data_IF_689492111934
#
_entry.id   IF_689492111934
#
_cell.length_a   1.000
_cell.length_b   1.000
_cell.length_c   1.000
_cell.angle_alpha   90.00
_cell.angle_beta   90.00
_cell.angle_gamma   90.00
#
_symmetry.space_group_name_H-M   'P 1'
#
loop_
_entity.id
_entity.type
_entity.pdbx_description
1 polymer ?
#
# COMPACT_ATOMS: atom_id res chain seq x y z
N UNK A 1 19.06 15.42 2.33
CA UNK A 1 18.56 14.60 3.21
C UNK A 1 17.77 13.51 2.29
N UNK A 2 18.42 12.08 2.80
CA UNK A 2 17.58 11.11 1.76
C UNK A 2 16.01 10.88 2.51
N UNK A 3 14.96 11.24 1.31
CA UNK A 3 13.89 11.56 1.16
C UNK A 3 13.17 10.48 2.23
N UNK A 4 13.56 9.17 1.96
CA UNK A 4 13.36 7.74 2.64
C UNK A 4 14.55 7.10 3.25
N UNK A 5 14.05 6.66 4.30
CA UNK A 5 14.50 5.44 4.91
C UNK A 5 14.90 4.02 5.11
N UNK A 6 15.63 3.48 5.02
CA UNK A 6 15.57 1.68 4.17
C UNK A 6 16.50 1.11 5.34
N UNK A 7 16.30 0.15 6.15
CA UNK A 7 16.82 -0.48 6.88
C UNK A 7 16.55 -2.10 6.29
N UNK A 8 18.13 -2.88 6.33
CA UNK A 8 17.68 -4.39 6.50
C UNK A 8 18.74 -4.82 7.61
N UNK A 9 18.18 -6.31 8.00
CA UNK A 9 19.09 -6.70 8.76
C UNK A 9 18.82 -8.42 9.00
N UNK A 10 19.89 -9.18 9.56
CA UNK A 10 19.54 -10.49 9.22
C UNK A 10 20.73 -11.10 10.79
N UNK A 11 19.93 -11.89 11.15
CA UNK A 11 20.05 -12.76 12.45
C UNK A 11 20.50 -13.83 12.14
N UNK A 12 21.45 -14.52 12.66
CA UNK A 12 21.59 -15.79 13.01
C UNK A 12 20.59 -16.47 14.26
N UNK A 13 19.68 -17.50 13.66
CA UNK A 13 18.87 -17.82 14.59
C UNK A 13 19.44 -18.98 15.80
N UNK A 14 20.62 -19.40 15.18
CA UNK A 14 21.37 -19.88 16.63
C UNK A 14 21.49 -19.56 17.60
N UNK A 15 22.16 -18.01 17.42
CA UNK A 15 22.46 -17.19 18.18
C UNK A 15 21.84 -16.67 19.21
N UNK A 16 20.42 -16.54 19.02
CA UNK A 16 19.20 -16.06 19.81
C UNK A 16 18.68 -17.40 20.24
N UNK A 17 18.61 -18.55 20.17
CA UNK A 17 18.29 -19.65 20.69
C UNK A 17 19.49 -20.00 21.74
N UNK A 18 20.51 -19.52 21.81
CA UNK A 18 21.35 -19.77 22.55
C UNK A 18 21.70 -18.48 24.05
N UNK A 19 21.19 -17.42 23.24
CA UNK A 19 20.99 -16.30 24.34
C UNK A 19 20.08 -16.27 24.83
N UNK A 20 19.21 -16.83 24.38
CA UNK A 20 17.71 -17.29 25.20
C UNK A 20 17.97 -18.58 26.33
N UNK A 21 18.53 -19.37 25.94
CA UNK A 21 18.74 -20.57 27.10
C UNK A 21 19.74 -20.08 28.01
N UNK A 22 20.59 -19.43 27.50
CA UNK A 22 21.71 -19.39 28.47
C UNK A 22 21.24 -17.91 29.62
N UNK A 23 20.48 -17.41 28.86
CA UNK A 23 19.90 -16.20 30.20
C UNK A 23 18.68 -15.96 29.73
N UNK A 24 17.50 -16.39 31.22
CA UNK A 24 16.24 -16.22 30.61
C UNK A 24 15.40 -15.08 30.76
N UNK A 25 16.61 -13.87 31.29
CA UNK A 25 16.24 -13.00 31.51
C UNK A 25 16.49 -12.12 29.89
N UNK A 26 17.14 -12.28 29.14
CA UNK A 26 17.65 -11.93 28.00
C UNK A 26 15.89 -11.40 27.23
N UNK A 27 15.40 -12.35 27.06
CA UNK A 27 13.86 -12.21 26.26
C UNK A 27 12.98 -11.29 27.17
N UNK A 28 13.09 -11.42 28.27
CA UNK A 28 12.05 -10.09 28.99
C UNK A 28 12.78 -9.15 28.57
N UNK A 29 13.84 -8.72 28.57
CA UNK A 29 14.87 -7.21 28.51
C UNK A 29 14.42 -7.08 26.91
N UNK A 30 14.25 -7.65 26.15
CA UNK A 30 14.65 -7.46 24.68
C UNK A 30 13.59 -7.53 24.12
N UNK A 31 12.50 -8.19 24.18
CA UNK A 31 11.03 -8.01 23.54
C UNK A 31 10.23 -7.70 24.70
N UNK A 32 8.82 -7.15 23.96
CA UNK A 32 7.25 -6.84 25.45
C UNK A 32 6.79 -8.34 24.95
N UNK A 33 6.36 -8.34 26.41
CA UNK A 33 5.18 -9.62 27.02
C UNK A 33 4.36 -9.90 25.62
N UNK A 34 3.68 -8.94 24.58
CA UNK A 34 3.19 -9.64 23.57
C UNK A 34 4.02 -10.49 22.47
N UNK A 35 5.34 -9.62 22.49
CA UNK A 35 6.07 -10.46 21.41
C UNK A 35 6.63 -11.84 22.19
N UNK A 36 7.12 -12.01 23.52
CA UNK A 36 6.89 -13.23 23.74
C UNK A 36 5.42 -14.17 24.06
N UNK A 37 4.66 -13.81 24.22
CA UNK A 37 3.77 -14.55 24.34
C UNK A 37 3.34 -15.01 22.76
N UNK A 38 3.38 -14.13 21.44
CA UNK A 38 3.85 -14.66 20.17
C UNK A 38 4.76 -15.91 19.94
N UNK A 39 5.85 -15.30 20.47
CA UNK A 39 7.09 -16.52 19.83
C UNK A 39 7.02 -17.60 20.77
N UNK A 40 6.45 -17.51 21.83
CA UNK A 40 6.24 -19.31 22.56
C UNK A 40 5.08 -19.94 22.51
N UNK A 41 3.74 -19.67 21.53
CA UNK A 41 2.69 -20.59 20.85
C UNK A 41 3.37 -20.88 19.57
N UNK A 42 4.95 -20.76 19.22
CA UNK A 42 4.95 -21.09 17.92
C UNK A 42 5.93 -22.49 18.00
N UNK A 43 5.73 -23.43 17.08
CA UNK A 43 6.50 -24.70 17.35
C UNK A 43 7.97 -24.46 17.49
N UNK A 44 8.50 -23.32 16.76
CA UNK A 44 9.80 -23.17 17.15
C UNK A 44 10.57 -21.78 17.55
N UNK A 45 10.03 -21.45 18.71
CA UNK A 45 9.57 -20.04 19.35
C UNK A 45 11.66 -19.32 19.00
N UNK A 46 12.54 -20.04 18.58
CA UNK A 46 13.73 -18.73 18.79
C UNK A 46 13.71 -18.24 16.94
N UNK A 47 13.31 -19.27 15.90
CA UNK A 47 13.17 -18.73 14.52
C UNK A 47 12.34 -17.14 14.52
N UNK A 48 11.40 -17.12 15.63
CA UNK A 48 10.27 -16.22 15.57
C UNK A 48 10.88 -15.14 16.49
N UNK A 49 11.44 -15.17 17.73
CA UNK A 49 12.31 -14.36 18.25
C UNK A 49 13.47 -13.42 17.49
N UNK A 50 14.34 -14.50 16.74
CA UNK A 50 14.96 -13.93 15.70
C UNK A 50 14.35 -12.97 14.57
N UNK A 51 13.37 -13.21 14.31
CA UNK A 51 12.55 -12.20 13.44
C UNK A 51 12.12 -10.95 13.68
N UNK A 52 12.10 -10.99 15.31
CA UNK A 52 11.50 -9.65 15.58
C UNK A 52 12.80 -8.83 16.32
N UNK A 53 13.93 -9.86 16.84
CA UNK A 53 15.38 -9.03 16.57
C UNK A 53 15.57 -8.46 15.30
N UNK A 54 15.78 -8.99 14.44
CA UNK A 54 16.01 -8.17 12.93
C UNK A 54 15.19 -6.96 12.47
N UNK A 55 13.92 -7.14 13.24
CA UNK A 55 13.05 -6.42 12.98
C UNK A 55 13.31 -4.64 13.53
N UNK A 56 13.91 -4.82 14.43
CA UNK A 56 14.08 -4.17 15.43
C UNK A 56 15.32 -3.01 14.47
N UNK A 57 16.47 -4.15 14.48
CA UNK A 57 17.33 -3.78 13.83
C UNK A 57 17.33 -2.76 12.53
N UNK A 58 16.39 -3.34 11.70
CA UNK A 58 15.49 -2.95 10.75
C UNK A 58 15.36 -1.92 10.43
N UNK A 59 14.53 -1.31 11.79
CA UNK A 59 13.62 -0.24 11.56
C UNK A 59 14.49 0.74 12.69
N UNK A 60 15.35 0.48 13.13
CA UNK A 60 16.56 1.58 13.79
C UNK A 60 17.28 1.79 12.67
N UNK A 61 17.89 1.35 11.68
CA UNK A 61 18.34 1.66 10.35
C UNK A 61 17.55 2.45 9.91
N UNK A 62 16.28 2.19 9.77
CA UNK A 62 15.57 2.85 8.90
C UNK A 62 15.49 4.10 9.33
N UNK A 63 15.74 4.57 10.92
CA UNK A 63 15.28 5.42 11.21
C UNK A 63 16.83 6.64 11.48
N UNK A 64 17.86 5.55 11.12
CA UNK A 64 18.92 6.19 10.99
C UNK A 64 19.67 6.33 12.46
N UNK A 65 19.36 5.57 13.20
CA UNK A 65 20.01 5.87 15.06
C UNK A 65 20.84 4.48 15.46
N UNK A 66 20.41 2.79 14.76
CA UNK A 66 20.74 1.91 15.28
C UNK A 66 20.37 2.21 17.41
N UNK A 67 20.99 0.92 18.26
CA UNK A 67 20.53 1.09 19.67
C UNK A 67 21.91 1.63 19.93
N UNK A 68 21.59 3.21 19.76
CA UNK A 68 22.03 4.50 20.18
C UNK A 68 21.09 5.67 20.79
N UNK A 69 21.69 6.64 21.50
CA UNK A 69 20.94 7.59 21.83
C UNK A 69 19.81 7.92 22.49
N UNK A 70 20.07 7.08 23.50
CA UNK A 70 19.12 6.37 24.30
C UNK A 70 17.70 5.54 23.99
N UNK A 71 18.10 4.78 22.95
CA UNK A 71 16.64 4.11 22.81
C UNK A 71 16.88 2.38 23.60
N UNK A 72 15.76 2.66 24.06
CA UNK A 72 15.77 1.00 24.55
C UNK A 72 15.59 0.56 23.81
N UNK A 73 15.50 -1.33 24.39
CA UNK A 73 15.77 -2.32 23.72
C UNK A 73 13.90 -2.64 23.18
N UNK A 74 13.08 -2.37 24.06
CA UNK A 74 11.37 -2.04 23.98
C UNK A 74 10.99 -1.28 22.72
N UNK A 75 11.44 -0.02 22.37
CA UNK A 75 11.56 1.36 22.10
C UNK A 75 10.92 0.82 20.18
N UNK A 76 11.07 -0.31 20.10
CA UNK A 76 10.67 -0.86 18.78
C UNK A 76 9.68 -2.53 19.25
N UNK A 77 8.74 -2.69 18.78
CA UNK A 77 8.27 -4.18 18.62
C UNK A 77 7.48 -4.21 17.63
N UNK A 78 7.38 -5.72 17.54
CA UNK A 78 6.35 -6.19 15.99
C UNK A 78 5.08 -7.10 16.37
N UNK A 79 4.31 -6.29 16.32
CA UNK A 79 2.48 -6.78 16.16
C UNK A 79 2.33 -7.34 14.55
N UNK A 80 1.15 -8.05 14.66
CA UNK A 80 0.07 -8.73 13.28
C UNK A 80 -1.19 -7.84 13.59
N UNK A 81 -1.75 -7.71 12.55
CA UNK A 81 -2.92 -7.36 12.04
C UNK A 81 -3.61 -9.02 11.98
N UNK A 82 -4.98 -9.07 11.58
CA UNK A 82 -6.02 -9.87 11.53
C UNK A 82 -5.46 -10.51 10.27
N UNK A 83 -4.61 -10.01 9.16
CA UNK A 83 -4.44 -10.77 7.90
C UNK A 83 -3.13 -11.22 8.08
N UNK A 84 -2.15 -11.40 9.06
CA UNK A 84 -1.24 -11.56 9.33
C UNK A 84 0.09 -10.59 9.24
N UNK A 85 0.08 -9.60 8.60
CA UNK A 85 1.22 -8.82 7.94
C UNK A 85 1.66 -8.20 9.53
N UNK A 86 2.74 -8.20 9.29
CA UNK A 86 3.85 -7.32 10.36
C UNK A 86 3.48 -5.93 10.45
N UNK A 87 3.25 -5.26 11.38
CA UNK A 87 3.38 -3.73 11.72
C UNK A 87 4.68 -3.56 13.18
N UNK A 88 5.53 -2.34 11.95
CA UNK A 88 6.35 -2.07 13.33
C UNK A 88 5.47 -1.13 14.43
N UNK A 89 5.38 -1.12 16.11
CA UNK A 89 5.61 -0.17 16.80
C UNK A 89 6.34 0.44 17.81
N UNK A 90 6.54 1.91 18.19
CA UNK A 90 7.25 2.53 18.19
C UNK A 90 7.01 3.12 19.19
N UNK A 91 7.93 3.25 20.34
CA UNK A 91 7.67 3.82 22.15
C UNK A 91 8.58 4.70 22.11
N UNK A 92 8.88 5.24 23.29
CA UNK A 92 9.97 5.87 24.02
C UNK A 92 10.80 6.97 23.19
N UNK A 93 12.47 6.79 23.00
CA UNK A 93 13.02 7.49 22.05
C UNK A 93 12.96 6.94 20.37
N UNK A 94 12.68 6.22 20.54
CA UNK A 94 12.16 5.48 18.94
C UNK A 94 11.28 6.56 18.24
N UNK A 95 9.92 6.45 19.02
CA UNK A 95 9.05 7.10 18.75
C UNK A 95 9.22 8.76 18.26
N UNK A 96 9.74 9.43 19.25
CA UNK A 96 10.29 10.50 19.26
C UNK A 96 11.56 10.99 17.89
N UNK A 97 12.06 10.33 17.84
CA UNK A 97 12.86 10.13 16.40
C UNK A 97 12.11 10.21 15.11
N UNK A 98 11.37 9.04 15.01
CA UNK A 98 10.33 8.86 13.85
C UNK A 98 9.46 10.39 13.89
N UNK A 99 8.64 10.61 14.89
CA UNK A 99 8.20 12.48 14.81
C UNK A 99 9.09 13.27 14.34
N UNK A 100 10.53 12.93 14.71
CA UNK A 100 11.20 14.09 14.53
C UNK A 100 11.72 14.64 12.30
N UNK A 101 11.57 12.80 12.42
CA UNK A 101 11.89 12.67 10.97
C UNK A 101 11.04 12.43 10.02
N UNK A 102 9.70 12.81 10.64
CA UNK A 102 8.32 13.13 10.08
C UNK A 102 8.09 11.76 9.24
N UNK A 103 8.30 10.37 9.83
CA UNK A 103 7.63 9.27 9.56
C UNK A 103 6.68 8.84 9.72
N UNK A 104 5.73 8.48 9.17
CA UNK A 104 4.16 8.21 9.18
C UNK A 104 3.75 6.66 9.74
N UNK A 105 4.92 6.19 8.19
CA UNK A 105 4.40 4.44 8.60
C UNK A 105 5.48 3.87 8.29
N UNK A 106 5.85 2.74 8.88
CA UNK A 106 7.04 2.07 8.75
C UNK A 106 6.67 0.44 7.43
N UNK A 107 6.72 0.78 6.59
CA UNK A 107 6.75 -0.58 5.66
C UNK A 107 7.77 -1.76 6.26
N UNK A 108 7.37 -2.99 6.63
CA UNK A 108 8.13 -4.05 7.78
C UNK A 108 7.89 -5.35 6.48
N UNK A 109 8.88 -5.76 5.99
CA UNK A 109 8.77 -7.23 6.15
C UNK A 109 9.70 -8.53 6.52
N UNK A 110 9.52 -9.54 6.45
CA UNK A 110 9.55 -10.86 7.93
C UNK A 110 10.26 -12.17 6.80
N UNK A 111 10.97 -12.40 6.75
CA UNK A 111 11.46 -13.78 6.09
C UNK A 111 12.47 -14.46 7.00
N UNK A 112 12.91 -15.66 7.49
CA UNK A 112 13.55 -16.68 7.53
C UNK A 112 13.39 -18.20 7.33
N UNK A 113 14.62 -18.82 7.55
CA UNK A 113 14.93 -20.02 6.86
C UNK A 113 15.19 -20.70 8.40
N UNK A 114 15.86 -22.12 8.51
CA UNK A 114 16.27 -22.45 9.55
C UNK A 114 17.26 -21.73 10.16
N UNK A 115 18.17 -21.02 9.83
CA UNK A 115 19.43 -20.77 10.18
C UNK A 115 19.44 -19.02 10.44
N UNK A 116 18.33 -18.63 9.37
CA UNK A 116 18.90 -17.09 9.38
C UNK A 116 17.35 -16.76 9.32
N UNK A 117 17.34 -15.37 10.00
CA UNK A 117 15.98 -14.25 9.91
C UNK A 117 16.69 -13.41 9.28
N UNK A 118 15.50 -12.78 8.44
CA UNK A 118 15.77 -11.28 7.78
C UNK A 118 14.26 -10.40 8.24
N UNK A 119 14.66 -9.20 8.03
CA UNK A 119 14.05 -8.21 8.09
C UNK A 119 14.10 -6.84 7.31
N UNK A 120 13.30 -6.55 6.41
CA UNK A 120 13.04 -5.07 5.81
C UNK A 120 12.53 -3.85 6.16
N UNK A 121 12.63 -2.55 6.48
CA UNK A 121 11.65 -1.80 7.15
C UNK A 121 12.42 -0.52 6.15
N UNK A 122 11.02 -0.13 5.78
CA UNK A 122 11.13 1.32 5.20
C UNK A 122 10.19 2.50 5.34
N UNK A 123 11.12 3.17 6.31
CA UNK A 123 10.31 4.37 7.02
C UNK A 123 10.09 5.78 6.01
N UNK A 124 8.66 5.35 5.77
CA UNK A 124 7.60 6.30 4.67
C UNK A 124 6.70 7.55 5.11
N UNK A 125 7.89 8.75 5.12
CA UNK A 125 7.32 9.98 5.02
C UNK A 125 6.26 10.30 4.23
N UNK A 126 5.28 11.64 4.42
CA UNK A 126 4.58 12.21 3.00
C UNK A 126 5.09 12.29 1.71
N UNK A 127 6.06 13.02 2.17
CA UNK A 127 7.31 13.07 0.84
C UNK A 127 7.89 12.19 0.03
N UNK A 128 7.42 10.88 0.65
CA UNK A 128 7.93 9.43 0.01
C UNK A 128 6.79 8.15 -0.28
N UNK A 129 5.85 8.56 0.22
CA UNK A 129 4.25 7.86 0.14
C UNK A 129 4.12 7.95 -1.28
N UNK A 130 3.99 6.66 -1.67
CA UNK A 130 3.78 6.08 -3.18
C UNK A 130 2.47 6.40 -3.54
N UNK A 131 2.11 7.89 -4.23
CA UNK A 131 0.92 8.35 -4.94
C UNK A 131 0.25 7.10 -5.39
N UNK A 132 -0.92 6.93 -5.00
CA UNK A 132 -1.97 5.85 -5.69
C UNK A 132 -2.01 6.10 -7.38
N UNK A 133 -1.64 5.65 -8.51
CA UNK A 133 -1.74 6.19 -9.64
C UNK A 133 -2.90 6.84 -9.93
N UNK A 134 -3.12 7.68 -9.87
CA UNK A 134 -4.61 8.43 -10.75
C UNK A 134 -4.81 8.22 -12.24
N UNK A 135 -3.89 7.36 -13.08
CA UNK A 135 -4.05 6.59 -14.34
C UNK A 135 -5.46 6.41 -14.15
N UNK A 136 -6.65 6.73 -15.04
CA UNK A 136 -7.33 6.05 -14.99
C UNK A 136 -7.51 4.65 -15.49
N UNK A 137 -8.53 3.90 -14.51
CA UNK A 137 -8.55 2.23 -14.95
C UNK A 137 -9.34 2.19 -16.50
N UNK A 138 -8.18 0.94 -16.98
CA UNK A 138 -8.24 1.55 -18.24
C UNK A 138 -9.41 0.21 -18.76
N UNK A 139 -9.75 -0.49 -17.80
CA UNK A 139 -11.42 -0.97 -17.83
C UNK A 139 -12.36 0.00 -17.83
N UNK A 140 -12.30 0.98 -16.69
CA UNK A 140 -13.28 2.22 -16.75
C UNK A 140 -13.38 3.18 -18.12
N UNK A 141 -12.48 3.45 -18.61
CA UNK A 141 -11.84 4.28 -19.78
C UNK A 141 -12.74 3.71 -21.21
N UNK A 142 -12.19 1.81 -20.94
CA UNK A 142 -12.89 1.42 -22.34
C UNK A 142 -14.11 1.30 -21.81
N UNK A 143 -14.99 0.97 -20.95
CA UNK A 143 -16.05 1.08 -20.69
C UNK A 143 -17.21 2.54 -20.70
N UNK A 144 -16.58 3.73 -20.75
CA UNK A 144 -16.68 4.70 -20.72
C UNK A 144 -16.75 4.96 -22.21
N UNK A 145 -15.73 4.35 -23.31
CA UNK A 145 -15.37 4.52 -24.78
C UNK A 145 -16.83 3.89 -25.24
N UNK A 146 -16.89 2.31 -24.88
CA UNK A 146 -17.99 1.60 -25.85
C UNK A 146 -19.63 2.30 -24.79
N UNK A 147 -19.68 3.25 -23.61
CA UNK A 147 -20.86 3.71 -23.57
C UNK A 147 -20.85 4.45 -24.89
N UNK A 148 -20.25 5.57 -25.11
CA UNK A 148 -20.53 6.60 -25.85
C UNK A 148 -20.44 6.17 -27.30
N UNK A 149 -19.94 5.37 -27.94
CA UNK A 149 -19.42 4.85 -28.94
C UNK A 149 -21.24 4.20 -29.14
N UNK A 150 -21.85 3.15 -28.22
CA UNK A 150 -23.02 3.23 -28.48
C UNK A 150 -24.29 4.07 -28.48
N UNK A 151 -24.15 5.02 -27.49
CA UNK A 151 -24.24 6.52 -27.86
C UNK A 151 -24.54 7.11 -29.55
N UNK A 152 -23.83 7.12 -29.87
CA UNK A 152 -23.57 7.42 -31.05
C UNK A 152 -24.01 6.84 -32.56
N UNK A 153 -24.25 5.53 -32.36
CA UNK A 153 -25.10 4.69 -32.91
C UNK A 153 -26.95 4.49 -32.40
N UNK A 154 -27.11 4.80 -31.41
CA UNK A 154 -28.53 5.08 -30.95
C UNK A 154 -28.76 6.46 -31.31
N UNK A 155 -28.14 7.56 -31.72
CA UNK A 155 -28.52 8.55 -32.54
C UNK A 155 -28.54 8.50 -33.62
N UNK A 156 -27.45 7.72 -34.47
CA UNK A 156 -27.46 8.01 -36.16
C UNK A 156 -28.80 6.95 -36.45
N UNK A 157 -29.27 5.93 -35.81
CA UNK A 157 -29.86 4.70 -35.67
C UNK A 157 -31.27 5.63 -36.15
N UNK A 158 -31.71 6.58 -35.15
CA UNK A 158 -32.43 7.37 -34.63
C UNK A 158 -32.70 8.60 -36.61
N UNK A 159 -31.94 8.96 -36.61
CA UNK A 159 -31.86 9.60 -38.32
C UNK A 159 -31.97 9.01 -39.01
N UNK A 160 -31.92 7.59 -39.33
CA UNK A 160 -31.96 6.64 -40.88
C UNK A 160 -33.78 6.78 -40.70
N UNK A 161 -34.55 6.71 -39.18
CA UNK A 161 -36.30 6.58 -39.36
C UNK A 161 -36.84 7.83 -39.32
N UNK A 162 -36.10 9.13 -39.73
CA UNK A 162 -36.99 10.08 -40.26
C UNK A 162 -38.08 9.60 -41.41
N UNK A 163 -39.16 10.12 -41.55
CA UNK A 163 -39.86 9.71 -42.87
C UNK A 163 -39.34 10.37 -43.96
N UNK A 164 -38.91 10.25 -45.06
CA UNK A 164 -38.93 10.58 -46.36
C UNK A 164 -40.03 10.77 -46.98
N UNK A 165 -40.27 12.28 -46.34
CA UNK A 165 -41.87 13.09 -47.24
C UNK A 165 -41.83 12.57 -49.08
N UNK A 166 -42.59 11.95 -49.61
CA UNK A 166 -42.51 12.00 -51.35
C UNK A 166 -42.85 13.76 -51.91
N UNK A 167 -41.72 14.08 -52.41
CA UNK A 167 -41.33 14.81 -53.40
C UNK A 167 -42.48 14.64 -54.32
N UNK A 168 -43.78 15.59 -54.27
CA UNK A 168 -44.72 15.53 -55.57
C UNK A 168 -44.33 16.53 -56.37
N UNK A 169 -43.46 16.56 -58.14
CA UNK A 169 -43.38 17.44 -58.50
C UNK A 169 -44.45 18.03 -59.48
N UNK A 170 -44.67 18.99 -59.59
CA UNK A 170 -45.61 19.64 -60.17
C UNK A 170 -46.06 19.36 -61.85
N UNK A 171 -47.00 19.33 -62.18
CA UNK A 171 -47.63 20.30 -63.64
C UNK A 171 -48.72 20.73 -63.84
N UNK A 172 -48.52 22.15 -64.09
CA UNK A 172 -49.02 22.79 -65.07
C UNK A 172 -50.66 23.29 -64.75
N UNK A 173 -51.06 24.30 -65.56
CA UNK A 173 -50.91 25.86 -66.26
C UNK A 173 -52.08 26.22 -66.42
N UNK A 174 -51.18 27.61 -65.68
CA UNK A 174 -51.22 29.15 -66.54
C UNK A 174 -52.61 29.19 -67.58
N UNK A 175 -53.64 30.01 -66.78
CA UNK A 175 -54.06 31.55 -67.81
C UNK A 175 -54.87 32.09 -67.12
N UNK A 176 -54.64 33.65 -67.28
CA UNK A 176 -55.40 35.14 -67.03
C UNK A 176 -56.75 35.40 -66.85
N UNK A 177 -56.88 36.28 -65.99
CA UNK A 177 -57.34 37.65 -65.76
C UNK A 177 -58.67 37.66 -66.88
N UNK A 178 -59.63 38.99 -66.24
CA UNK A 178 -60.73 39.79 -66.44
C UNK A 178 -62.22 39.31 -65.80
N UNK A 179 -63.02 39.97 -65.51
CA UNK A 179 -63.29 41.30 -65.15
C UNK A 179 -64.33 41.48 -64.21
N UNK A 180 -64.32 42.74 -63.39
CA UNK A 180 -65.15 43.79 -63.50
C UNK A 180 -66.68 43.37 -63.35
N UNK A 181 -67.90 43.45 -62.62
CA UNK A 181 -67.93 45.05 -61.47
C UNK A 181 -68.43 44.45 -59.88
#
# INVERSE_FOLDING_TARGET
MALAGVGVDIVDIARIERAIGRNPHFAQRVFTEEERAYCERKPRPAEHYACRFAAREAVLKALGTGFSGGIGWQDVSVTRDDTGRPHAMLAGRAAEVAQAHGVEEIALSLSFTHDYAVANAVAITEATRPKQSEAPDPKAELAASFREARSLLDELERVDEAPVEPNTVSTQEVAKTSHEE
#
